data_IF_775935654447
#
_entry.id   IF_775935654447
#
_cell.length_a   1.000
_cell.length_b   1.000
_cell.length_c   1.000
_cell.angle_alpha   90.00
_cell.angle_beta   90.00
_cell.angle_gamma   90.00
#
_symmetry.space_group_name_H-M   'P 1'
#
loop_
_entity.id
_entity.type
_entity.pdbx_description
1 polymer ?
#
# COMPACT_ATOMS: atom_id res chain seq x y z
N UNK A 1 21.53 -74.78 14.98
CA UNK A 1 22.10 -73.60 15.11
C UNK A 1 20.67 -72.41 15.75
N UNK A 2 20.89 -71.99 16.46
CA UNK A 2 19.81 -71.23 17.38
C UNK A 2 20.04 -69.94 17.57
N UNK A 3 19.68 -68.90 16.61
CA UNK A 3 21.06 -67.71 16.33
C UNK A 3 19.85 -67.08 18.06
N UNK A 4 20.48 -66.60 18.78
CA UNK A 4 19.73 -65.82 19.68
C UNK A 4 19.51 -64.71 19.16
N UNK A 5 18.13 -63.87 19.46
CA UNK A 5 17.93 -62.84 18.87
C UNK A 5 18.24 -62.04 20.06
N UNK A 6 18.78 -60.36 20.14
CA UNK A 6 19.10 -59.78 21.14
C UNK A 6 18.10 -58.91 21.37
N UNK A 7 17.00 -58.98 22.42
CA UNK A 7 16.35 -58.01 22.59
C UNK A 7 16.50 -56.75 23.19
N UNK A 8 16.17 -55.51 22.76
CA UNK A 8 16.60 -53.92 23.68
C UNK A 8 16.20 -54.23 24.87
N UNK A 9 17.28 -53.44 25.59
CA UNK A 9 17.12 -53.16 26.96
C UNK A 9 16.23 -52.37 27.57
N UNK A 10 15.53 -52.33 28.55
CA UNK A 10 14.72 -51.39 29.19
C UNK A 10 15.31 -50.29 29.09
N UNK A 11 16.85 -50.20 29.58
CA UNK A 11 17.58 -48.99 29.51
C UNK A 11 17.43 -48.08 28.33
N UNK A 12 18.26 -49.06 27.13
CA UNK A 12 17.90 -48.19 26.14
C UNK A 12 16.74 -47.78 25.59
N UNK A 13 15.67 -48.18 25.99
CA UNK A 13 14.66 -47.37 25.06
C UNK A 13 14.37 -46.09 26.32
N UNK A 14 14.47 -45.92 27.30
CA UNK A 14 14.26 -45.08 28.15
C UNK A 14 15.31 -44.16 28.04
N UNK A 15 16.53 -43.95 27.43
CA UNK A 15 17.42 -43.08 27.17
C UNK A 15 17.31 -42.73 25.30
N UNK A 16 16.49 -43.27 24.32
CA UNK A 16 16.40 -42.86 23.70
C UNK A 16 14.88 -41.94 23.37
N UNK A 17 13.97 -42.52 24.51
CA UNK A 17 12.57 -41.76 24.44
C UNK A 17 13.26 -40.51 25.37
N UNK A 18 13.85 -40.19 26.29
CA UNK A 18 14.31 -39.08 26.76
C UNK A 18 14.88 -38.29 25.67
N UNK A 19 16.22 -38.62 24.92
CA UNK A 19 16.70 -38.37 23.45
C UNK A 19 15.66 -36.85 22.42
N UNK A 20 14.66 -37.94 22.44
CA UNK A 20 13.78 -37.55 21.22
C UNK A 20 12.79 -36.46 22.18
N UNK A 21 12.31 -36.50 23.52
CA UNK A 21 11.63 -35.37 23.84
C UNK A 21 12.43 -33.89 24.11
N UNK A 22 13.88 -34.36 23.89
CA UNK A 22 14.73 -33.02 24.64
C UNK A 22 14.93 -32.53 22.91
N UNK A 23 15.27 -33.08 22.14
CA UNK A 23 15.47 -32.47 20.37
C UNK A 23 13.96 -32.15 19.94
N UNK A 24 12.82 -32.70 20.68
CA UNK A 24 11.81 -32.06 19.91
C UNK A 24 11.26 -30.90 20.55
N UNK A 25 11.87 -30.36 21.98
CA UNK A 25 11.80 -29.44 22.54
C UNK A 25 12.57 -28.39 21.79
N UNK A 26 14.31 -28.39 21.75
CA UNK A 26 14.80 -28.02 21.03
C UNK A 26 14.27 -26.97 19.53
N UNK A 27 14.01 -27.93 18.92
CA UNK A 27 13.19 -27.85 17.67
C UNK A 27 12.68 -26.99 17.74
N UNK A 28 11.36 -27.33 18.55
CA UNK A 28 10.00 -25.95 18.71
C UNK A 28 10.27 -24.43 19.23
N UNK A 29 11.53 -24.44 19.74
CA UNK A 29 12.18 -23.51 20.36
C UNK A 29 12.93 -22.19 19.44
N UNK A 30 14.07 -23.10 18.37
CA UNK A 30 14.80 -23.09 17.37
C UNK A 30 14.56 -22.33 16.29
N UNK A 31 12.87 -22.93 15.60
CA UNK A 31 11.96 -22.67 14.40
C UNK A 31 10.53 -22.03 14.93
N UNK A 32 10.35 -20.60 15.02
CA UNK A 32 9.52 -20.76 15.29
C UNK A 32 8.08 -20.92 13.97
N UNK A 33 7.45 -21.94 14.05
CA UNK A 33 6.81 -22.32 12.55
C UNK A 33 5.75 -21.56 12.41
N UNK A 34 4.67 -20.63 13.24
CA UNK A 34 3.75 -19.64 13.08
C UNK A 34 4.73 -18.36 11.91
N UNK A 35 6.11 -17.80 12.34
CA UNK A 35 6.64 -16.65 11.67
C UNK A 35 7.02 -17.27 10.04
N UNK A 36 7.54 -18.46 9.83
CA UNK A 36 7.61 -19.33 8.93
C UNK A 36 6.23 -19.44 7.59
N UNK A 37 5.03 -19.50 8.54
CA UNK A 37 3.89 -19.61 7.81
C UNK A 37 3.57 -17.97 7.76
N UNK A 38 3.57 -17.27 8.02
CA UNK A 38 3.33 -15.95 7.99
C UNK A 38 4.10 -15.56 6.82
N UNK A 39 5.21 -15.70 6.73
CA UNK A 39 6.17 -15.65 5.82
C UNK A 39 5.55 -15.91 4.12
N UNK A 40 5.52 -17.30 4.38
CA UNK A 40 4.64 -17.66 3.01
C UNK A 40 3.55 -17.09 2.83
N UNK A 41 2.78 -16.72 3.68
CA UNK A 41 1.62 -15.83 3.23
C UNK A 41 1.89 -14.72 2.68
N UNK A 42 2.93 -13.60 3.13
CA UNK A 42 3.36 -12.75 2.49
C UNK A 42 4.24 -12.58 1.38
N UNK A 43 4.58 -13.92 0.64
CA UNK A 43 5.04 -14.13 -0.28
C UNK A 43 3.85 -14.30 -0.83
N UNK A 44 2.94 -15.45 -1.09
CA UNK A 44 2.40 -15.58 -1.96
C UNK A 44 1.29 -14.06 -2.10
N UNK A 45 1.21 -13.20 -1.16
CA UNK A 45 0.28 -11.80 -1.23
C UNK A 45 1.34 -10.86 -2.46
N UNK A 46 2.62 -11.03 -2.20
CA UNK A 46 3.08 -9.97 -3.30
C UNK A 46 3.31 -11.08 -4.68
N UNK A 47 3.16 -12.37 -5.03
CA UNK A 47 2.40 -13.11 -6.35
C UNK A 47 1.16 -12.86 -6.46
N UNK A 48 0.33 -12.41 -6.21
CA UNK A 48 -0.69 -12.51 -5.95
C UNK A 48 -0.90 -11.11 -6.97
N UNK A 49 -0.51 -10.08 -6.06
CA UNK A 49 -0.60 -8.95 -6.28
C UNK A 49 -0.38 -8.21 -7.63
N UNK A 50 1.59 -8.97 -7.80
CA UNK A 50 2.12 -8.92 -9.18
C UNK A 50 0.86 -9.41 -10.48
N UNK A 51 0.41 -9.99 -10.64
CA UNK A 51 -0.30 -10.68 -10.94
C UNK A 51 -1.30 -10.07 -11.79
N UNK A 52 -2.55 -9.54 -10.32
CA UNK A 52 -3.36 -8.48 -10.82
C UNK A 52 -2.77 -7.24 -11.58
N UNK A 53 -1.53 -6.39 -10.98
CA UNK A 53 -1.31 -5.42 -11.51
C UNK A 53 -0.69 -5.79 -13.20
N UNK A 54 -0.02 -7.05 -13.55
CA UNK A 54 -0.24 -7.82 -15.05
C UNK A 54 -1.48 -7.72 -15.50
N UNK A 55 -2.16 -8.31 -14.81
CA UNK A 55 -3.70 -8.24 -15.58
C UNK A 55 -4.30 -6.96 -15.95
N UNK A 56 -4.02 -5.71 -15.56
CA UNK A 56 -4.58 -4.49 -14.88
C UNK A 56 -3.74 -3.57 -15.90
N UNK A 57 -2.55 -3.97 -16.28
CA UNK A 57 -1.80 -3.24 -17.49
C UNK A 57 -2.10 -3.85 -19.03
N UNK A 58 -2.78 -4.84 -18.43
CA UNK A 58 -2.97 -5.66 -20.35
C UNK A 58 -4.17 -5.29 -20.40
N UNK A 59 -4.97 -4.64 -19.53
CA UNK A 59 -6.05 -4.61 -19.15
C UNK A 59 -6.66 -3.08 -20.36
N UNK A 60 -5.61 -2.58 -19.25
CA UNK A 60 -5.44 -0.85 -19.94
C UNK A 60 -4.80 -0.59 -21.33
N UNK A 61 -3.89 -1.65 -21.89
CA UNK A 61 -3.27 -1.54 -23.14
C UNK A 61 -4.38 -2.15 -24.13
N UNK A 62 -5.82 -2.51 -23.67
CA UNK A 62 -6.81 -2.87 -24.98
C UNK A 62 -7.71 -1.84 -24.52
N UNK A 63 -7.81 -0.91 -23.16
CA UNK A 63 -8.97 0.07 -23.04
C UNK A 63 -8.67 1.34 -23.26
N UNK A 64 -7.74 1.48 -22.97
CA UNK A 64 -7.10 2.59 -22.99
C UNK A 64 -6.95 3.09 -21.16
N UNK A 65 -7.70 2.75 -20.39
CA UNK A 65 -8.37 2.98 -19.17
C UNK A 65 -8.45 1.71 -18.11
N UNK A 66 -8.31 1.56 -17.07
CA UNK A 66 -8.45 0.32 -16.09
C UNK A 66 -9.61 0.67 -15.59
N UNK A 67 -9.92 -0.65 -15.39
CA UNK A 67 -11.52 -1.38 -15.22
C UNK A 67 -11.87 -0.38 -14.09
N UNK A 68 -13.58 0.10 -14.17
CA UNK A 68 -14.23 0.44 -13.12
C UNK A 68 -14.16 -0.69 -12.05
N UNK A 69 -13.40 -0.46 -10.51
CA UNK A 69 -13.96 -1.92 -9.61
C UNK A 69 -14.85 -1.19 -9.08
N UNK A 70 -16.14 -1.74 -9.28
CA UNK A 70 -17.57 -1.34 -8.23
C UNK A 70 -17.55 -1.42 -7.03
N UNK A 71 -17.68 -0.79 -6.63
CA UNK A 71 -17.86 -0.02 -5.02
C UNK A 71 -18.51 -1.00 -4.98
N UNK A 72 -19.37 -1.94 -5.06
CA UNK A 72 -20.34 -3.38 -5.09
C UNK A 72 -21.24 -3.24 -6.33
N UNK A 73 -21.53 -4.39 -6.46
CA UNK A 73 -22.59 -5.20 -7.30
C UNK A 73 -23.68 -4.55 -7.22
N UNK A 74 -24.27 -4.92 -8.24
CA UNK A 74 -25.83 -4.63 -8.36
C UNK A 74 -26.69 -5.18 -7.21
N UNK A 75 -26.47 -6.10 -6.38
CA UNK A 75 -26.90 -6.73 -4.93
C UNK A 75 -26.18 -6.24 -3.99
N UNK A 76 -25.57 -5.22 -3.96
CA UNK A 76 -24.58 -4.75 -2.55
C UNK A 76 -23.65 -5.69 -2.39
N UNK A 77 -22.81 -6.32 -3.14
CA UNK A 77 -21.91 -7.20 -2.46
C UNK A 77 -20.39 -6.62 -3.65
N UNK A 78 -19.15 -6.65 -2.74
CA UNK A 78 -18.06 -6.56 -3.48
C UNK A 78 -17.82 -7.16 -4.48
N UNK A 79 -17.72 -6.44 -5.73
CA UNK A 79 -17.45 -6.76 -7.58
C UNK A 79 -15.92 -7.16 -7.53
N UNK A 80 -15.14 -6.99 -6.33
CA UNK A 80 -13.63 -7.38 -6.75
C UNK A 80 -13.48 -8.59 -5.78
N UNK A 81 -14.81 -9.37 -5.19
CA UNK A 81 -15.00 -10.57 -4.77
C UNK A 81 -13.44 -11.26 -5.25
N UNK A 82 -13.11 -12.41 -4.36
CA UNK A 82 -12.10 -13.89 -5.00
C UNK A 82 -13.13 -14.62 -6.00
N UNK A 83 -12.07 -15.31 -6.73
CA UNK A 83 -12.19 -16.12 -7.85
C UNK A 83 -13.43 -15.63 -8.41
N UNK A 84 -13.77 -14.17 -8.70
CA UNK A 84 -14.38 -13.33 -9.17
C UNK A 84 -13.74 -13.51 -11.13
N UNK A 85 -14.44 -13.25 -12.28
CA UNK A 85 -13.96 -13.94 -13.57
C UNK A 85 -14.18 -12.67 -14.03
N UNK A 86 -14.25 -11.17 -13.41
CA UNK A 86 -14.26 -9.53 -14.28
C UNK A 86 -13.17 -9.27 -14.73
N UNK A 87 -12.07 -9.93 -14.55
CA UNK A 87 -11.03 -9.80 -15.54
C UNK A 87 -10.45 -10.45 -16.33
N UNK A 88 -11.36 -11.45 -17.00
CA UNK A 88 -11.33 -11.66 -17.79
C UNK A 88 -11.09 -11.14 -19.33
N UNK A 89 -9.97 -11.79 -20.13
CA UNK A 89 -9.03 -13.04 -20.26
C UNK A 89 -8.08 -12.49 -19.42
N UNK A 90 -7.73 -11.22 -18.98
CA UNK A 90 -6.55 -10.95 -18.59
C UNK A 90 -5.96 -11.62 -16.93
N UNK A 91 -7.03 -12.16 -16.58
CA UNK A 91 -6.98 -13.11 -15.41
C UNK A 91 -7.98 -13.87 -15.03
N UNK A 92 -7.78 -15.34 -14.98
CA UNK A 92 -8.36 -16.09 -15.09
C UNK A 92 -9.73 -15.88 -13.75
N UNK A 93 -8.78 -15.21 -12.61
CA UNK A 93 -9.63 -15.23 -11.05
C UNK A 93 -9.29 -14.44 -10.55
N UNK A 94 -9.68 -13.63 -9.81
CA UNK A 94 -8.90 -12.67 -8.91
C UNK A 94 -8.60 -13.65 -7.35
N UNK A 95 -7.62 -13.51 -7.11
CA UNK A 95 -7.05 -14.42 -5.89
C UNK A 95 -7.29 -13.35 -4.82
N UNK A 96 -7.58 -14.68 -3.51
CA UNK A 96 -7.92 -14.17 -1.90
C UNK A 96 -6.61 -14.13 -1.17
N UNK A 97 -6.54 -13.31 -0.42
CA UNK A 97 -5.64 -13.23 0.85
C UNK A 97 -5.40 -14.60 1.18
N UNK A 98 -4.30 -14.98 1.32
CA UNK A 98 -4.26 -16.70 1.71
C UNK A 98 -4.40 -17.10 3.20
N UNK A 99 -4.26 -15.87 3.91
CA UNK A 99 -4.50 -16.16 5.50
C UNK A 99 -5.94 -15.74 5.54
N UNK A 100 -6.83 -13.99 5.48
CA UNK A 100 -8.09 -14.23 5.79
C UNK A 100 -9.05 -14.20 5.01
N UNK A 101 -8.80 -14.55 3.68
CA UNK A 101 -9.48 -15.24 3.09
C UNK A 101 -10.78 -14.40 1.87
N UNK A 102 -10.37 -12.80 2.21
CA UNK A 102 -10.71 -11.77 1.70
C UNK A 102 -10.12 -11.32 0.53
N UNK A 103 -10.86 -10.52 -0.23
CA UNK A 103 -10.54 -9.90 -1.94
C UNK A 103 -9.53 -8.72 -1.22
N UNK A 104 -8.38 -8.71 -2.15
CA UNK A 104 -7.17 -7.27 -2.01
C UNK A 104 -8.00 -5.87 -2.05
N UNK A 105 -7.23 -4.77 -1.28
CA UNK A 105 -8.23 -3.50 -1.66
C UNK A 105 -7.67 -2.58 -2.88
N UNK A 106 -8.48 -2.60 -3.65
CA UNK A 106 -7.77 -1.68 -4.73
C UNK A 106 -8.15 -0.53 -4.93
N UNK A 107 -7.81 0.89 -5.13
CA UNK A 107 -8.15 2.18 -5.33
C UNK A 107 -7.76 2.26 -6.94
N UNK A 108 -8.87 2.61 -7.17
CA UNK A 108 -8.78 4.44 -8.38
C UNK A 108 -8.79 4.78 -8.54
N UNK A 109 -8.18 5.71 -9.45
CA UNK A 109 -8.41 6.97 -9.62
C UNK A 109 -8.36 8.03 -11.08
N UNK A 110 -9.19 8.93 -11.48
CA UNK A 110 -9.90 9.47 -10.30
C UNK A 110 -11.07 8.64 -10.44
N UNK A 111 -11.48 9.16 -8.56
CA UNK A 111 -12.81 7.98 -8.05
C UNK A 111 -13.96 8.64 -9.06
N UNK A 112 -14.91 7.45 -9.13
CA UNK A 112 -16.23 7.50 -9.50
C UNK A 112 -15.96 7.80 -11.09
N UNK A 113 -14.67 7.45 -11.66
CA UNK A 113 -14.44 7.45 -12.95
C UNK A 113 -15.11 6.57 -13.62
N UNK A 114 -15.92 6.80 -15.17
CA UNK A 114 -15.89 5.26 -15.63
C UNK A 114 -15.19 5.33 -16.24
N UNK A 115 -13.52 5.50 -16.34
CA UNK A 115 -12.70 5.57 -17.25
C UNK A 115 -11.38 6.06 -16.27
N UNK A 116 -11.14 4.90 -15.20
CA UNK A 116 -9.84 5.58 -14.13
C UNK A 116 -8.63 5.31 -14.92
N UNK A 117 -7.63 6.07 -14.30
CA UNK A 117 -6.48 6.16 -15.22
C UNK A 117 -4.91 5.68 -14.27
N UNK A 118 -5.39 5.71 -13.18
CA UNK A 118 -4.63 5.03 -12.41
C UNK A 118 -5.12 4.18 -11.29
N UNK A 119 -3.99 2.70 -10.88
CA UNK A 119 -4.83 1.89 -10.14
C UNK A 119 -3.58 1.64 -8.89
N UNK A 120 -3.73 1.33 -7.40
CA UNK A 120 -3.07 1.19 -6.51
C UNK A 120 -4.13 -0.30 -5.99
N UNK A 121 -3.37 -1.51 -5.81
CA UNK A 121 -3.58 -3.03 -5.49
C UNK A 121 -2.85 -3.08 -3.81
N UNK A 122 -3.33 -3.06 -2.77
CA UNK A 122 -3.15 -3.31 -1.42
C UNK A 122 -3.14 -5.02 -0.52
N UNK A 123 -2.25 -5.46 -0.21
CA UNK A 123 -2.07 -6.09 0.92
C UNK A 123 -1.82 -5.68 2.57
N UNK A 124 -2.32 -6.42 2.98
CA UNK A 124 -1.60 -6.30 4.69
C UNK A 124 -0.59 -7.70 4.36
N UNK A 125 0.65 -7.17 5.02
CA UNK A 125 1.68 -8.05 5.51
C UNK A 125 1.88 -8.26 6.78
N UNK A 126 2.35 -9.26 7.14
CA UNK A 126 2.39 -9.97 8.60
C UNK A 126 4.15 -9.50 9.36
N UNK A 127 5.12 -9.60 8.54
CA UNK A 127 6.65 -9.83 8.76
C UNK A 127 6.67 -8.32 8.44
N UNK A 128 7.26 -8.25 10.25
CA UNK A 128 7.75 -6.55 10.42
C UNK A 128 9.48 -6.33 9.91
N UNK A 129 10.08 -7.68 8.93
CA UNK A 129 11.31 -7.59 8.49
C UNK A 129 11.53 -7.69 7.26
N UNK A 130 10.74 -7.85 6.16
CA UNK A 130 10.11 -7.50 5.01
C UNK A 130 10.58 -5.75 4.76
N UNK A 131 12.42 -5.60 4.31
CA UNK A 131 12.23 -4.37 3.64
C UNK A 131 11.78 -3.82 2.47
N UNK A 132 10.81 -5.15 1.55
CA UNK A 132 10.23 -4.36 0.90
C UNK A 132 8.33 -4.34 1.31
N UNK A 133 8.22 -4.21 2.55
CA UNK A 133 6.89 -3.35 3.04
C UNK A 133 7.33 -2.14 2.92
N UNK A 134 6.77 -1.61 1.95
CA UNK A 134 6.93 0.20 1.40
C UNK A 134 6.11 0.49 2.96
N UNK A 135 7.20 1.58 3.06
CA UNK A 135 6.36 2.22 4.36
C UNK A 135 5.35 3.24 3.87
N UNK A 136 4.35 2.85 3.22
CA UNK A 136 3.54 3.79 2.63
C UNK A 136 2.96 4.65 3.88
N UNK A 137 3.17 5.93 3.84
CA UNK A 137 2.87 7.02 4.92
C UNK A 137 1.41 6.76 5.40
N UNK A 138 1.43 6.64 6.50
CA UNK A 138 -0.33 6.85 7.31
C UNK A 138 -1.03 4.70 7.15
N UNK A 139 0.05 4.06 6.62
CA UNK A 139 -0.49 2.81 5.87
C UNK A 139 0.77 1.85 6.43
N UNK A 140 0.64 1.44 8.17
CA UNK A 140 1.32 0.46 8.36
C UNK A 140 1.15 -0.78 7.73
N UNK A 141 2.31 -1.67 8.06
CA UNK A 141 2.35 -3.22 6.94
C UNK A 141 1.48 -3.60 6.22
N UNK A 142 1.58 -2.53 5.03
CA UNK A 142 1.17 -2.76 3.96
C UNK A 142 1.71 -2.67 3.00
N UNK A 143 1.77 -3.63 1.65
CA UNK A 143 2.80 -3.35 0.03
C UNK A 143 1.42 -2.99 -0.47
N UNK A 144 1.88 -2.28 -1.42
CA UNK A 144 0.96 -1.61 -3.15
C UNK A 144 1.55 -1.91 -4.09
N UNK A 145 0.83 -2.28 -5.13
CA UNK A 145 1.43 -2.61 -6.39
C UNK A 145 0.36 -1.70 -6.96
N UNK A 146 0.98 -0.67 -7.58
CA UNK A 146 0.28 0.96 -8.67
C UNK A 146 0.55 0.90 -10.17
N UNK A 147 -0.05 1.16 -10.86
CA UNK A 147 0.30 1.75 -11.91
C UNK A 147 1.30 2.67 -12.47
N UNK A 148 2.08 3.34 -13.06
CA UNK A 148 3.10 3.94 -13.70
C UNK A 148 2.51 5.49 -13.29
N UNK A 149 3.21 6.01 -12.84
CA UNK A 149 3.21 7.47 -12.72
C UNK A 149 2.37 8.11 -11.75
N UNK A 150 1.68 6.95 -11.02
CA UNK A 150 0.82 7.39 -9.42
C UNK A 150 1.52 7.82 -9.03
N UNK A 151 1.07 9.46 -7.73
CA UNK A 151 1.75 9.54 -6.85
C UNK A 151 1.75 8.79 -5.55
N UNK A 152 2.71 9.00 -4.58
CA UNK A 152 2.76 8.64 -3.23
C UNK A 152 1.20 9.07 -2.45
N UNK A 153 1.36 10.02 -2.18
CA UNK A 153 0.29 11.10 -1.91
C UNK A 153 -1.26 10.37 -2.53
N UNK A 154 -1.58 10.04 -3.94
CA UNK A 154 -2.28 9.11 -3.82
C UNK A 154 -2.57 8.02 -4.10
N UNK A 155 -1.45 6.95 -3.71
CA UNK A 155 -1.06 5.59 -3.06
C UNK A 155 -1.33 5.49 -1.74
N UNK A 156 -1.24 6.21 -0.67
CA UNK A 156 -1.27 6.35 0.54
C UNK A 156 -2.83 7.06 0.75
N UNK A 157 -2.97 7.74 0.27
CA UNK A 157 -4.70 8.24 0.16
C UNK A 157 -5.86 6.70 -0.12
N UNK A 158 -5.16 5.90 -0.93
CA UNK A 158 -5.82 4.59 -0.90
C UNK A 158 -5.92 3.68 -0.25
N UNK A 159 -5.06 3.53 0.62
CA UNK A 159 -5.16 2.81 1.93
C UNK A 159 -5.56 3.06 3.31
N UNK A 160 -5.53 5.11 3.38
CA UNK A 160 -5.56 5.37 4.83
C UNK A 160 -6.44 6.18 4.72
N UNK A 161 -7.26 6.62 3.54
CA UNK A 161 -8.26 7.42 3.37
C UNK A 161 -7.86 9.33 3.84
N UNK A 162 -6.56 9.06 4.19
CA UNK A 162 -6.13 10.80 4.60
C UNK A 162 -5.66 11.32 3.25
N UNK A 163 -6.45 12.39 3.26
CA UNK A 163 -6.03 13.09 2.23
C UNK A 163 -4.60 14.14 2.15
N UNK A 164 -3.78 13.74 1.95
CA UNK A 164 -2.54 13.84 1.55
C UNK A 164 -2.43 15.30 0.27
N UNK A 165 -1.33 16.29 0.40
CA UNK A 165 -1.36 17.14 -0.84
C UNK A 165 -0.21 16.36 -1.40
N UNK A 166 -0.68 15.91 -3.06
CA UNK A 166 0.41 15.29 -3.87
C UNK A 166 1.18 16.54 -4.64
N UNK A 167 0.54 17.55 -4.45
CA UNK A 167 1.25 18.80 -4.80
C UNK A 167 0.96 19.49 -3.75
N UNK A 168 1.92 20.34 -3.64
CA UNK A 168 2.31 21.67 -3.07
C UNK A 168 2.06 22.85 -3.73
N UNK A 169 1.43 24.07 -3.75
CA UNK A 169 1.40 24.92 -4.30
C UNK A 169 2.02 26.35 -3.33
N UNK A 170 2.77 26.93 -4.09
CA UNK A 170 2.93 28.30 -3.51
C UNK A 170 3.29 29.41 -3.87
N UNK A 171 3.18 30.83 -3.04
CA UNK A 171 3.56 31.84 -3.74
C UNK A 171 4.82 32.06 -4.56
N UNK A 172 4.90 32.28 -5.82
CA UNK A 172 6.21 32.92 -6.48
C UNK A 172 5.57 34.17 -7.23
N UNK A 173 6.79 35.81 -7.01
CA UNK A 173 6.26 36.84 -7.68
C UNK A 173 4.87 37.15 -8.32
N UNK A 174 3.82 36.88 -6.76
CA UNK A 174 2.50 37.61 -7.36
C UNK A 174 1.57 36.57 -7.54
N UNK A 175 2.22 34.88 -7.90
CA UNK A 175 1.29 33.54 -8.87
C UNK A 175 1.43 32.66 -8.06
N UNK A 176 0.39 32.11 -7.82
CA UNK A 176 0.00 30.74 -7.21
C UNK A 176 1.18 29.84 -8.03
N UNK A 177 2.04 29.30 -7.98
CA UNK A 177 2.89 27.97 -8.63
C UNK A 177 3.23 26.79 -7.57
N UNK A 178 3.19 25.61 -8.60
CA UNK A 178 3.67 24.16 -7.58
C UNK A 178 5.35 24.84 -7.17
N UNK A 179 5.13 24.43 -5.23
CA UNK A 179 6.57 24.30 -5.34
C UNK A 179 7.11 22.92 -5.07
N UNK A 180 6.50 22.12 -5.34
CA UNK A 180 6.56 20.63 -4.55
C UNK A 180 5.55 19.62 -5.23
N UNK A 181 6.03 18.56 -5.20
CA UNK A 181 5.42 17.24 -6.04
C UNK A 181 5.56 15.60 -4.75
N UNK A 182 4.80 15.27 -4.13
CA UNK A 182 5.06 13.89 -3.43
C UNK A 182 6.31 14.55 -2.36
N UNK A 183 6.70 15.86 -2.42
CA UNK A 183 7.87 15.88 -0.99
C UNK A 183 7.10 17.04 -0.02
N UNK A 184 7.36 17.76 1.24
CA UNK A 184 6.80 18.31 1.89
C UNK A 184 7.81 19.46 1.08
N UNK A 185 7.73 20.57 0.51
CA UNK A 185 8.31 21.77 0.20
C UNK A 185 9.02 21.97 1.59
N UNK A 186 10.06 22.63 1.28
CA UNK A 186 11.33 23.44 2.64
C UNK A 186 10.61 24.59 2.32
N UNK A 187 9.66 25.41 1.54
CA UNK A 187 8.68 26.95 1.80
C UNK A 187 7.75 26.82 2.70
N UNK A 188 7.49 27.38 3.50
CA UNK A 188 6.16 28.13 3.94
C UNK A 188 6.05 29.93 3.56
N UNK A 189 4.34 29.81 3.47
CA UNK A 189 3.42 28.46 3.68
C UNK A 189 3.01 27.80 2.43
N UNK A 190 2.80 26.63 2.42
CA UNK A 190 2.18 25.61 1.42
C UNK A 190 1.13 25.08 1.24
N UNK A 191 0.34 25.38 0.07
CA UNK A 191 -1.17 24.70 -0.08
C UNK A 191 -1.50 23.65 -1.14
N UNK A 192 -2.22 23.32 -0.85
CA UNK A 192 -2.46 21.55 -1.22
C UNK A 192 -4.01 22.26 -2.34
N UNK A 193 -3.79 23.24 -2.96
CA UNK A 193 -4.87 23.52 -3.91
C UNK A 193 -3.97 24.76 -5.11
N UNK A 194 -4.81 24.56 -6.32
CA UNK A 194 -3.77 25.18 -7.22
C UNK A 194 -3.83 26.83 -7.42
N UNK A 195 -4.61 27.03 -6.31
CA UNK A 195 -5.68 28.47 -6.08
C UNK A 195 -4.88 29.07 -4.95
N UNK A 196 -4.35 28.55 -4.50
CA UNK A 196 -3.15 29.48 -3.19
C UNK A 196 -4.37 29.76 -2.07
N UNK A 197 -5.58 29.09 -1.68
CA UNK A 197 -6.84 29.51 -0.82
C UNK A 197 -6.49 30.74 0.00
N UNK A 198 -6.79 32.06 -0.40
CA UNK A 198 -6.72 33.23 0.45
C UNK A 198 -6.94 32.89 1.59
N UNK A 199 -6.37 33.50 2.70
CA UNK A 199 -6.20 33.28 4.14
C UNK A 199 -6.83 34.61 4.54
N UNK A 200 -8.09 34.68 5.64
CA UNK A 200 -8.69 35.44 6.45
C UNK A 200 -8.17 35.69 7.97
N UNK A 201 -7.43 36.97 7.64
CA UNK A 201 -6.67 37.52 8.56
C UNK A 201 -7.63 37.52 9.55
N UNK A 202 -7.16 37.77 11.64
CA UNK A 202 -8.23 38.37 12.65
C UNK A 202 -9.02 39.42 12.26
N UNK A 203 -8.14 40.43 11.16
CA UNK A 203 -8.84 41.85 11.16
C UNK A 203 -10.08 42.01 10.04
N UNK A 204 -10.31 40.43 9.92
CA UNK A 204 -10.93 40.73 8.33
C UNK A 204 -10.41 40.43 7.07
N UNK A 205 -9.66 41.21 7.10
CA UNK A 205 -8.66 41.13 5.53
C UNK A 205 -8.01 39.98 4.90
N UNK A 206 -8.33 40.28 3.48
CA UNK A 206 -7.95 38.50 2.54
C UNK A 206 -6.66 39.05 2.01
N UNK A 207 -5.37 37.92 2.52
CA UNK A 207 -4.32 38.28 1.88
C UNK A 207 -4.38 36.92 0.79
N UNK A 208 -3.77 37.45 -0.13
CA UNK A 208 -3.06 36.07 -1.56
C UNK A 208 -2.22 36.12 -1.72
N UNK A 209 -1.08 35.48 -2.79
CA UNK A 209 -0.11 35.78 -3.28
C UNK A 209 -0.25 37.00 -3.97
N UNK A 210 -1.29 38.14 -4.57
CA UNK A 210 -0.74 38.55 -5.01
C UNK A 210 -0.79 40.72 -4.87
N UNK A 211 -0.88 40.08 -3.10
CA UNK A 211 -0.42 41.38 -2.08
C UNK A 211 0.89 41.50 -1.34
N UNK A 212 1.50 42.38 -1.69
CA UNK A 212 2.82 42.76 -1.20
C UNK A 212 2.74 43.83 -0.07
N UNK A 213 4.20 43.07 0.79
CA UNK A 213 4.42 44.00 1.81
C UNK A 213 4.58 45.44 1.45
N UNK A 214 4.32 46.44 2.97
CA UNK A 214 4.27 47.51 2.48
C UNK A 214 5.14 47.98 2.19
N UNK A 215 6.00 47.49 2.93
CA UNK A 215 7.52 48.16 2.59
C UNK A 215 8.71 47.38 1.88
N UNK A 216 8.62 46.40 0.97
CA UNK A 216 9.38 45.97 0.38
C UNK A 216 8.45 45.74 -1.22
N UNK A 217 9.06 45.16 -2.26
CA UNK A 217 8.89 45.04 -2.90
C UNK A 217 8.54 43.00 -3.74
N UNK A 218 8.50 42.53 -2.67
CA UNK A 218 8.37 40.93 -2.12
C UNK A 218 6.52 40.59 -1.90
N UNK A 219 6.00 40.10 -2.06
CA UNK A 219 4.97 39.46 -2.20
C UNK A 219 4.55 38.84 -0.12
N UNK A 220 3.59 39.11 0.30
CA UNK A 220 3.29 38.71 1.20
C UNK A 220 3.19 37.19 1.25
N UNK A 221 3.84 36.53 2.05
CA UNK A 221 4.30 35.00 1.62
C UNK A 221 4.80 34.39 0.85
N UNK A 222 5.90 34.63 0.09
CA UNK A 222 6.21 34.30 -0.86
C UNK A 222 6.86 32.83 -0.79
N UNK A 223 7.09 31.68 -1.51
CA UNK A 223 8.20 30.65 -1.23
C UNK A 223 9.09 30.91 -1.82
N UNK A 224 10.21 31.96 -1.11
CA UNK A 224 11.53 31.86 -1.65
C UNK A 224 12.61 30.50 -1.56
N UNK A 225 13.22 30.54 -2.51
CA UNK A 225 13.91 29.12 -2.89
C UNK A 225 14.76 29.66 -1.95
N UNK A 226 15.01 28.55 -0.98
CA UNK A 226 16.24 28.54 -0.02
C UNK A 226 17.26 27.14 -0.82
#
# INVERSE_FOLDING_TARGET
>A
MTTKHKGFTLSEILVVVTIIVVLGMALLVGINPMAQIFKGYDSRRKSDLSKIKIALESYYSDHDCYPQFPLTDSQGRPSYACDSDFLKPYLDAIPCDPNSKKPYTIYVTPVNSSCPQQYAVYAQIYSFFDSQANNIDYCPKTIAFNSPGMLNADISFGCSFRQLCPIHYGCKNGACVVVSQDEIPACSPSFCTSNCSPITNQDGSITNCSTKYPDSNEYIRECVDF
#
